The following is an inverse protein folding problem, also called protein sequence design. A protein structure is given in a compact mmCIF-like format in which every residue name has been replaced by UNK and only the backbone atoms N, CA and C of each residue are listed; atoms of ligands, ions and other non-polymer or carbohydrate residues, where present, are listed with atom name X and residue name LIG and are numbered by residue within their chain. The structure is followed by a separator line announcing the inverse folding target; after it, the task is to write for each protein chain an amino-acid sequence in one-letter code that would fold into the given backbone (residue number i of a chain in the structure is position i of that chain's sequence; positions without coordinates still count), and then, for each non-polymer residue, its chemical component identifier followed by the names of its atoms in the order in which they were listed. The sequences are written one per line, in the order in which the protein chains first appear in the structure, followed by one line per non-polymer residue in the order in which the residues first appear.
data_IF_027941987674
#
_entry.id   IF_027941987674
#
_cell.length_a   1.000
_cell.length_b   1.000
_cell.length_c   1.000
_cell.angle_alpha   90.00
_cell.angle_beta   90.00
_cell.angle_gamma   90.00
#
_symmetry.space_group_name_H-M   'P 1'
#
loop_
_entity.id
_entity.type
_entity.pdbx_description
1 polymer ?
#
# COMPACT_ATOMS: atom_id res chain seq x y z
N UNK A 1 -17.38 1.36 -8.64
CA UNK A 1 -17.17 0.64 -9.96
C UNK A 1 -16.07 -0.14 -9.15
N UNK A 2 -15.93 -1.66 -9.27
CA UNK A 2 -15.00 -2.52 -9.07
C UNK A 2 -13.71 -2.64 -9.97
N UNK A 3 -12.51 -2.26 -9.98
CA UNK A 3 -11.44 -2.36 -10.38
C UNK A 3 -11.17 -3.89 -10.63
N UNK A 4 -10.97 -4.15 -12.02
CA UNK A 4 -9.99 -5.41 -12.37
C UNK A 4 -8.95 -5.97 -11.65
N UNK A 5 -8.69 -7.00 -11.10
CA UNK A 5 -7.18 -7.36 -10.52
C UNK A 5 -6.38 -7.24 -11.81
N UNK A 6 -6.33 -7.55 -12.84
CA UNK A 6 -5.20 -7.18 -14.09
C UNK A 6 -5.47 -5.98 -14.54
N UNK A 7 -5.73 -5.10 -14.21
CA UNK A 7 -5.82 -3.30 -14.05
C UNK A 7 -4.99 -2.62 -13.02
N UNK A 8 -5.11 -3.67 -11.51
CA UNK A 8 -4.62 -3.31 -10.46
C UNK A 8 -3.55 -3.70 -10.70
N UNK A 9 -2.89 -4.48 -11.05
CA UNK A 9 -1.78 -5.08 -11.39
C UNK A 9 -0.61 -4.85 -12.52
N UNK A 10 -0.61 -4.17 -13.68
CA UNK A 10 -0.69 -3.42 -14.58
C UNK A 10 -0.30 -2.32 -14.21
N UNK A 11 -1.19 -1.67 -13.40
CA UNK A 11 -0.82 -0.02 -13.30
C UNK A 11 0.00 -0.05 -11.60
N UNK A 12 0.23 -0.77 -10.65
CA UNK A 12 1.12 -1.51 -9.80
C UNK A 12 2.38 -1.14 -10.07
N UNK A 13 2.84 -2.50 -11.29
CA UNK A 13 4.17 -2.97 -11.75
C UNK A 13 4.88 -1.23 -12.02
N UNK A 14 4.33 -0.74 -12.47
CA UNK A 14 5.21 0.75 -13.24
C UNK A 14 5.12 1.49 -11.79
N UNK A 15 4.74 2.04 -10.62
CA UNK A 15 4.74 2.83 -9.98
C UNK A 15 6.57 2.62 -9.34
N UNK A 16 6.87 3.82 -9.11
CA UNK A 16 8.01 4.27 -8.27
C UNK A 16 7.91 3.34 -6.49
N UNK A 17 9.10 3.57 -5.59
CA UNK A 17 9.05 3.27 -4.43
C UNK A 17 7.87 4.49 -3.81
N UNK A 18 7.97 5.18 -4.09
CA UNK A 18 7.65 6.39 -3.68
C UNK A 18 5.76 6.64 -3.67
N UNK A 19 5.30 5.70 -4.57
CA UNK A 19 3.78 5.77 -4.48
C UNK A 19 3.35 4.16 -4.53
N UNK A 20 2.24 4.17 -4.08
CA UNK A 20 1.71 2.92 -3.44
C UNK A 20 0.50 2.36 -4.06
N UNK A 21 0.00 1.22 -4.44
CA UNK A 21 -1.63 1.15 -5.06
C UNK A 21 -1.79 -0.91 -4.74
N UNK A 22 -2.56 -0.62 -3.65
CA UNK A 22 -2.59 -1.67 -3.15
C UNK A 22 -4.55 -1.52 -3.12
N UNK A 23 -4.83 -3.27 -2.68
CA UNK A 23 -6.38 -3.43 -2.88
C UNK A 23 -6.19 -4.43 -1.48
N UNK A 24 -7.59 -3.70 -0.50
CA UNK A 24 -7.40 -4.64 1.05
C UNK A 24 -9.34 -4.49 1.43
N UNK A 25 -9.09 -5.49 2.31
CA UNK A 25 -10.93 -5.72 2.27
C UNK A 25 -11.36 -5.14 3.45
N UNK A 26 -10.57 -4.31 4.29
CA UNK A 26 -11.02 -2.76 5.03
C UNK A 26 -10.27 -1.88 4.54
N UNK A 27 -10.91 -0.34 5.03
CA UNK A 27 -10.13 0.80 5.02
C UNK A 27 -9.59 0.62 6.03
N UNK A 28 -7.78 1.05 5.52
CA UNK A 28 -7.02 0.98 6.30
C UNK A 28 -6.40 2.10 7.17
N UNK A 29 -6.17 2.12 8.34
CA UNK A 29 -5.60 3.34 9.11
C UNK A 29 -4.48 3.78 8.40
N UNK A 30 -5.03 5.22 8.21
CA UNK A 30 -4.07 6.40 7.35
C UNK A 30 -3.13 6.54 7.53
N UNK A 31 -2.29 6.39 9.25
CA UNK A 31 -1.06 5.85 9.22
C UNK A 31 -0.26 4.96 8.81
N UNK A 32 -0.97 3.55 8.66
CA UNK A 32 -0.67 2.65 8.71
C UNK A 32 -0.51 2.38 7.21
N UNK A 33 -0.86 3.23 6.59
CA UNK A 33 -0.73 3.33 4.99
C UNK A 33 0.23 4.28 4.93
N UNK A 34 0.66 5.20 4.97
CA UNK A 34 1.56 6.38 5.16
C UNK A 34 3.12 5.39 5.08
N UNK A 35 3.27 4.94 6.39
CA UNK A 35 3.98 4.20 7.41
C UNK A 35 4.90 3.26 6.15
N UNK A 36 3.83 2.07 6.17
CA UNK A 36 3.97 1.21 4.87
C UNK A 36 4.63 1.97 3.45
N UNK A 37 4.60 2.86 3.09
CA UNK A 37 4.96 3.76 2.00
C UNK A 37 6.29 4.27 2.50
N UNK A 38 6.47 4.87 3.53
CA UNK A 38 7.73 5.15 4.13
C UNK A 38 8.96 3.96 4.58
N UNK A 39 8.13 2.62 4.46
CA UNK A 39 9.22 1.64 4.67
C UNK A 39 9.33 0.51 3.46
N UNK A 40 8.79 1.11 2.48
CA UNK A 40 9.14 0.50 0.73
C UNK A 40 9.69 1.63 0.18
N UNK A 41 9.78 3.13 0.86
CA UNK A 41 10.89 3.77 -0.01
C UNK A 41 12.02 3.34 0.99
N UNK A 42 12.06 3.63 2.34
CA UNK A 42 13.31 3.24 2.65
C UNK A 42 13.92 1.96 2.22
N UNK A 43 13.47 0.35 1.86
CA UNK A 43 13.75 -0.89 1.95
C UNK A 43 14.07 -0.74 0.59
N UNK A 44 13.77 0.15 -0.89
CA UNK A 44 14.11 0.13 -2.10
C UNK A 44 15.71 0.99 -2.27
N UNK A 45 15.46 2.02 -1.27
CA UNK A 45 16.43 3.33 -1.30
C UNK A 45 18.10 2.16 -0.30
N UNK A 46 17.67 1.42 0.35
CA UNK A 46 18.59 0.73 1.35
C UNK A 46 18.94 -0.61 0.33
N UNK A 47 18.01 -0.83 -0.90
CA UNK A 47 18.21 -2.28 -1.61
C UNK A 47 18.27 -3.92 -0.68
N UNK A 48 18.02 -3.24 0.46
CA UNK A 48 16.72 -3.90 1.16
C UNK A 48 15.46 -5.02 0.58
N UNK A 49 14.80 -4.35 -0.48
CA UNK A 49 13.49 -4.63 -0.95
C UNK A 49 13.81 -5.87 -1.56
N UNK A 50 12.59 -7.21 -0.59
CA UNK A 50 12.44 -8.45 -1.22
C UNK A 50 12.09 -8.76 -2.96
N UNK A 51 10.81 -7.52 -2.74
CA UNK A 51 10.13 -7.68 -4.56
C UNK A 51 10.53 -6.71 -5.22
N UNK A 52 10.21 -6.88 -6.32
CA UNK A 52 10.75 -5.80 -7.50
C UNK A 52 9.40 -4.72 -7.61
N UNK A 53 8.39 -5.10 -7.43
CA UNK A 53 6.64 -4.18 -7.11
C UNK A 53 6.78 -4.01 -6.04
N UNK A 54 7.20 -2.23 -5.80
CA UNK A 54 6.58 -1.77 -4.62
C UNK A 54 5.55 -1.74 -3.82
N UNK A 55 4.30 -1.83 -4.30
CA UNK A 55 2.79 -2.21 -3.99
C UNK A 55 2.91 -3.45 -3.77
N UNK A 56 3.46 -4.61 -3.87
CA UNK A 56 3.64 -6.13 -3.68
C UNK A 56 3.96 -5.89 -2.20
N UNK A 57 5.37 -5.30 -2.11
CA UNK A 57 5.99 -5.47 -0.83
C UNK A 57 5.22 -4.74 0.11
N UNK A 58 4.57 -3.72 -0.15
CA UNK A 58 3.95 -3.00 0.87
C UNK A 58 2.53 -4.11 1.48
N UNK A 59 2.01 -4.57 -0.03
CA UNK A 59 0.70 -5.44 0.46
C UNK A 59 1.38 -6.43 1.34
N UNK A 60 2.82 -7.41 1.55
CA UNK A 60 3.07 -8.12 2.09
C UNK A 60 3.02 -7.38 3.95
N UNK A 61 3.34 -6.34 3.81
CA UNK A 61 3.38 -5.25 5.06
C UNK A 61 1.71 -5.34 5.63
N UNK A 62 1.10 -5.04 5.22
CA UNK A 62 -0.80 -4.43 5.18
C UNK A 62 -0.90 -5.61 5.50
N UNK A 63 -0.82 -6.68 4.55
CA UNK A 63 -1.63 -8.25 5.53
C UNK A 63 -0.55 -9.14 6.44
N UNK A 64 0.23 -8.32 6.45
CA UNK A 64 1.57 -9.01 7.39
C UNK A 64 1.69 -10.86 7.13
N UNK A 65 1.56 -10.83 6.00
CA UNK A 65 2.33 -12.15 4.42
C UNK A 65 3.00 -11.92 4.56
N UNK A 66 4.19 -13.81 4.30
CA UNK A 66 5.56 -13.50 4.04
C UNK A 66 5.54 -14.21 2.81
N UNK A 67 4.72 -14.22 1.85
CA UNK A 67 4.25 -14.84 0.67
C UNK A 67 3.25 -14.01 -0.46
N UNK A 68 3.67 -13.49 -1.49
CA UNK A 68 2.94 -12.66 -2.38
C UNK A 68 1.52 -13.06 -2.89
N UNK A 69 1.27 -14.47 -2.86
CA UNK A 69 -0.33 -15.53 -2.78
C UNK A 69 -0.87 -15.20 -2.12
N UNK A 70 -0.27 -15.30 -0.66
CA UNK A 70 -0.97 -15.37 0.81
C UNK A 70 -1.72 -13.44 0.89
N UNK A 71 -0.96 -12.88 0.84
CA UNK A 71 -0.86 -11.21 0.30
C UNK A 71 -2.18 -10.99 -0.30
N UNK A 72 -1.90 -11.35 -1.68
CA UNK A 72 -3.11 -11.44 -2.71
C UNK A 72 -4.48 -12.09 -1.95
N UNK A 73 -4.87 -13.34 -1.62
CA UNK A 73 -5.33 -14.23 -1.54
C UNK A 73 -6.38 -13.18 0.20
N UNK A 74 -5.64 -12.69 0.94
CA UNK A 74 -5.80 -11.89 1.95
C UNK A 74 -6.56 -10.61 1.48
N UNK A 75 -6.24 -10.20 0.66
CA UNK A 75 -6.89 -8.94 0.07
C UNK A 75 -7.96 -9.06 -1.22
N UNK A 76 -7.76 -10.18 -1.87
CA UNK A 76 -8.88 -11.10 -2.25
C UNK A 76 -10.18 -10.69 -1.90
N UNK A 77 -11.04 -10.02 -2.86
CA UNK A 77 -12.80 -9.66 -2.48
C UNK A 77 -13.25 -8.64 -2.06
N UNK A 78 -11.76 -7.76 -1.87
CA UNK A 78 -11.90 -6.46 -1.16
C UNK A 78 -12.63 -5.35 -2.05
N UNK A 79 -13.14 -4.38 -1.26
CA UNK A 79 -13.41 -3.60 -2.39
C UNK A 79 -12.79 -2.00 -1.79
N UNK A 80 -11.61 -1.61 -1.03
CA UNK A 80 -11.13 -0.84 -1.08
C UNK A 80 -9.46 -0.50 -1.78
N UNK A 81 -9.58 0.40 -2.77
CA UNK A 81 -8.35 1.02 -2.97
C UNK A 81 -7.55 1.83 -2.02
N UNK A 82 -6.47 1.25 -1.96
CA UNK A 82 -5.53 2.63 -0.89
C UNK A 82 -4.28 2.94 -1.60
N UNK A 83 -4.60 4.18 -1.69
CA UNK A 83 -3.56 5.05 -2.14
C UNK A 83 -2.59 5.88 -1.93
N UNK A 84 -1.08 5.97 -2.08
CA UNK A 84 0.14 5.98 -1.07
C UNK A 84 0.91 7.08 -2.46
N UNK A 85 1.19 7.97 -1.99
CA UNK A 85 2.27 8.96 -2.66
C UNK A 85 3.23 9.95 -1.41
N UNK A 86 4.59 10.20 -2.06
CA UNK A 86 5.22 11.41 -1.30
C UNK A 86 4.49 12.59 -0.95
N UNK A 87 3.83 12.99 -1.93
CA UNK A 87 3.46 14.95 -2.31
C UNK A 87 1.41 14.47 -3.01
N UNK A 88 0.85 15.60 -2.06
CA UNK A 88 -0.31 15.46 -2.88
C UNK A 88 -0.62 15.45 -3.99
N UNK A 89 -0.04 16.45 -5.08
CA UNK A 89 -0.32 15.96 -6.63
C UNK A 89 0.13 14.80 -6.70
N UNK A 90 1.52 14.18 -6.17
CA UNK A 90 1.44 12.44 -7.27
C UNK A 90 0.33 11.64 -6.44
N UNK A 91 -0.10 11.99 -5.32
CA UNK A 91 -1.46 11.01 -5.06
C UNK A 91 -2.31 11.65 -6.07
N UNK A 92 -2.74 12.94 -6.51
CA UNK A 92 -3.84 13.32 -7.48
C UNK A 92 -3.95 12.91 -8.68
N UNK A 93 -2.43 12.75 -9.04
CA UNK A 93 -2.14 12.27 -10.60
C UNK A 93 -2.04 10.78 -10.75
N UNK A 94 -1.49 9.69 -9.29
CA UNK A 94 -1.92 8.39 -9.56
C UNK A 94 -3.36 8.40 -9.53
N UNK A 95 -4.30 8.96 -8.58
CA UNK A 95 -5.78 8.60 -8.72
C UNK A 95 -6.39 8.87 -9.59
N UNK A 96 -5.69 10.04 -10.83
CA UNK A 96 -6.31 10.67 -12.08
C UNK A 96 -6.15 9.22 -13.19
N UNK A 97 -5.27 8.52 -12.83
CA UNK A 97 -4.70 7.50 -13.83
C UNK A 97 -5.66 6.11 -13.97
N UNK A 98 -7.12 6.18 -13.15
CA UNK A 98 -7.77 5.27 -12.33
C UNK A 98 -9.11 5.85 -12.71
N UNK A 99 -9.13 7.26 -13.09
CA UNK A 99 -10.25 8.13 -13.40
C UNK A 99 -10.84 8.12 -12.21
N UNK A 100 -10.10 8.45 -11.39
CA UNK A 100 -10.72 9.32 -9.57
C UNK A 100 -10.27 10.19 -9.57
N UNK A 101 -10.86 10.97 -8.54
CA UNK A 101 -10.62 12.41 -7.90
C UNK A 101 -10.24 12.56 -6.39
N UNK A 102 -9.45 13.27 -6.40
CA UNK A 102 -9.40 13.27 -4.74
C UNK A 102 -10.90 13.67 -4.10
N UNK A 103 -11.56 13.07 -2.61
CA UNK A 103 -12.80 13.66 -2.35
C UNK A 103 -12.18 15.02 -1.88
N UNK A 104 -13.18 15.22 -0.34
CA UNK A 104 -12.83 16.29 0.91
C UNK A 104 -12.16 15.69 1.09
N UNK A 105 -11.41 16.43 1.93
CA UNK A 105 -10.30 15.96 3.04
C UNK A 105 -10.60 15.98 4.65
N UNK A 106 -10.70 14.55 5.10
CA UNK A 106 -11.13 14.37 5.87
C UNK A 106 -10.33 14.98 6.98
N UNK A 107 -10.89 15.30 8.10
CA UNK A 107 -9.54 15.42 9.49
C UNK A 107 -8.82 13.06 9.88
N UNK A 108 -7.38 13.60 10.13
CA UNK A 108 -6.64 12.40 9.83
C UNK A 108 -7.37 12.03 11.64
N UNK A 109 -7.82 10.64 11.56
CA UNK A 109 -8.08 9.93 12.78
C UNK A 109 -6.61 9.88 13.90
N UNK A 110 -7.35 9.44 15.03
CA UNK A 110 -5.89 9.26 15.85
C UNK A 110 -4.94 7.81 15.57
N UNK A 111 -3.76 8.16 15.26
CA UNK A 111 -3.30 7.30 14.43
C UNK A 111 -3.24 5.63 15.23
N UNK A 112 -3.66 4.60 15.28
CA UNK A 112 -4.09 3.18 15.52
C UNK A 112 -2.53 2.76 16.40
N UNK A 113 -1.87 2.57 17.26
CA UNK A 113 -1.02 2.91 17.73
C UNK A 113 -0.58 1.04 17.66
N UNK A 114 -1.75 0.31 17.66
CA UNK A 114 -1.56 -1.46 17.57
C UNK A 114 -1.86 -1.88 16.02
N UNK A 115 -2.07 -1.35 15.28
CA UNK A 115 -1.95 -1.45 13.70
C UNK A 115 -0.36 -1.06 13.31
N UNK A 116 0.34 0.41 14.00
CA UNK A 116 1.40 0.74 13.63
C UNK A 116 2.72 -0.43 14.33
N UNK A 117 2.41 -1.06 15.46
CA UNK A 117 2.92 -2.36 15.95
C UNK A 117 3.11 -3.32 15.21
N UNK A 118 2.23 -3.79 14.73
CA UNK A 118 1.24 -5.14 13.84
C UNK A 118 2.57 -5.03 13.00
N UNK A 119 2.43 -3.86 11.82
CA UNK A 119 2.70 -3.53 10.55
C UNK A 119 4.30 -3.47 10.69
N UNK A 120 5.05 -2.67 12.01
CA UNK A 120 6.03 -3.04 12.15
C UNK A 120 6.91 -4.51 12.69
N UNK A 121 6.55 -5.05 13.22
CA UNK A 121 6.61 -6.41 13.48
C UNK A 121 6.35 -7.26 12.31
N UNK A 122 5.52 -6.90 11.60
CA UNK A 122 5.44 -7.58 10.13
C UNK A 122 6.40 -7.57 8.95
N UNK A 123 6.83 -6.13 8.68
CA UNK A 123 7.96 -5.62 8.08
C UNK A 123 9.23 -6.01 8.81
N UNK A 124 9.89 -6.43 10.16
CA UNK A 124 11.05 -7.59 10.76
C UNK A 124 11.03 -8.88 10.15
N UNK A 125 9.76 -9.46 10.06
CA UNK A 125 9.63 -10.79 9.86
C UNK A 125 9.95 -10.71 8.76
N UNK A 126 9.17 -10.16 7.97
CA UNK A 126 9.11 -10.28 6.76
C UNK A 126 10.96 -10.10 5.88
N UNK A 127 11.32 -9.36 6.29
CA UNK A 127 12.59 -8.46 6.34
C UNK A 127 14.10 -9.60 6.93
N UNK A 128 13.38 -10.74 8.00
CA UNK A 128 14.74 -11.77 8.22
C UNK A 128 14.74 -12.95 7.62
#
# INVERSE_FOLDING_TARGET
MRVPDELLESASRGLPPSRLLVRLIGEPDPCTLAVALSYVEEDYSSGLARLRTPSLQALLYLTSSRQVDEAISRSKGGDVLAFGAESPQALTDLMRSFSLSPGPLHPLPQCDRSSLGALAASRLDIMS
#
